data_IF_824732155912
#
_entry.id   IF_824732155912
#
_cell.length_a   1.000
_cell.length_b   1.000
_cell.length_c   1.000
_cell.angle_alpha   90.00
_cell.angle_beta   90.00
_cell.angle_gamma   90.00
#
_symmetry.space_group_name_H-M   'P 1'
#
loop_
_entity.id
_entity.type
_entity.pdbx_description
1 polymer ?
#
# COMPACT_ATOMS: atom_id res chain seq x y z
N UNK A 1 12.26 -32.44 -9.08
CA UNK A 1 12.02 -31.27 -8.22
C UNK A 1 11.74 -29.93 -9.34
N UNK A 2 10.67 -29.14 -9.40
CA UNK A 2 10.05 -28.33 -10.56
C UNK A 2 10.37 -27.01 -9.37
N UNK A 3 11.29 -26.30 -9.66
CA UNK A 3 11.16 -24.95 -9.47
C UNK A 3 10.44 -23.40 -10.46
N UNK A 4 9.07 -23.49 -9.84
CA UNK A 4 7.94 -22.70 -10.28
C UNK A 4 8.81 -21.00 -10.57
N UNK A 5 9.16 -20.70 -11.40
CA UNK A 5 9.73 -19.17 -11.79
C UNK A 5 8.20 -18.54 -11.77
N UNK A 6 8.21 -17.64 -10.87
CA UNK A 6 7.14 -16.71 -10.56
C UNK A 6 7.92 -15.32 -11.06
N UNK A 7 6.70 -14.44 -12.73
CA UNK A 7 7.05 -13.63 -13.18
C UNK A 7 6.62 -12.76 -12.41
N UNK A 8 7.62 -11.92 -12.19
CA UNK A 8 7.73 -9.75 -12.06
C UNK A 8 6.68 -9.44 -12.42
N UNK A 9 5.63 -9.26 -12.14
CA UNK A 9 4.33 -8.23 -13.24
C UNK A 9 4.47 -6.97 -12.34
N UNK A 10 5.47 -6.13 -12.91
CA UNK A 10 5.99 -4.74 -12.51
C UNK A 10 4.51 -3.74 -13.23
N UNK A 11 3.53 -3.42 -12.89
CA UNK A 11 3.00 -2.80 -13.79
C UNK A 11 2.84 -1.35 -12.67
N UNK A 12 3.41 -0.24 -13.39
CA UNK A 12 3.68 1.29 -12.83
C UNK A 12 2.33 1.78 -13.07
N UNK A 13 1.59 1.85 -12.05
CA UNK A 13 0.46 2.30 -12.05
C UNK A 13 0.47 3.95 -11.76
N UNK A 14 0.81 4.85 -12.68
CA UNK A 14 1.04 6.40 -12.45
C UNK A 14 -0.35 7.16 -12.67
N UNK A 15 -0.84 6.89 -11.84
CA UNK A 15 -2.26 7.45 -11.50
C UNK A 15 -1.91 9.41 -11.87
N UNK A 16 -2.02 9.79 -13.22
CA UNK A 16 -2.58 11.27 -13.36
C UNK A 16 -3.88 11.42 -12.77
N UNK A 17 -3.70 12.33 -11.41
CA UNK A 17 -5.08 12.70 -10.91
C UNK A 17 -5.71 13.79 -11.80
N UNK A 18 -6.73 13.47 -12.88
CA UNK A 18 -7.67 14.36 -13.55
C UNK A 18 -8.10 15.43 -12.93
N UNK A 19 -7.47 16.71 -13.36
CA UNK A 19 -7.85 17.74 -13.01
C UNK A 19 -9.05 17.98 -13.79
N UNK A 20 -10.54 18.19 -13.23
CA UNK A 20 -12.15 17.42 -13.92
C UNK A 20 -12.11 19.48 -13.78
N UNK A 21 -11.95 20.30 -14.55
CA UNK A 21 -12.43 22.07 -14.21
C UNK A 21 -14.02 21.93 -15.27
N UNK A 22 -14.55 21.90 -14.24
CA UNK A 22 -16.87 22.10 -14.33
C UNK A 22 -16.45 23.25 -14.40
N UNK A 23 -16.49 24.20 -15.99
CA UNK A 23 -16.90 25.59 -15.50
C UNK A 23 -18.37 25.36 -16.99
N UNK A 24 -19.15 25.37 -16.16
CA UNK A 24 -20.47 25.23 -16.63
C UNK A 24 -21.56 26.87 -15.99
N UNK A 25 -21.36 27.81 -16.59
CA UNK A 25 -22.03 29.07 -17.17
C UNK A 25 -23.27 29.11 -17.15
N UNK A 26 -24.11 29.34 -15.90
CA UNK A 26 -25.62 29.38 -16.22
C UNK A 26 -25.94 30.73 -15.78
N UNK A 27 -26.07 32.14 -15.61
CA UNK A 27 -26.39 33.31 -14.83
C UNK A 27 -28.29 32.87 -14.92
N UNK A 28 -28.40 32.41 -14.27
CA UNK A 28 -30.33 32.86 -13.89
C UNK A 28 -29.51 33.64 -12.15
N UNK A 29 -30.12 35.20 -12.79
CA UNK A 29 -30.63 35.91 -11.30
C UNK A 29 -31.93 35.45 -10.43
N UNK A 30 -31.59 34.53 -9.99
CA UNK A 30 -32.33 34.06 -8.76
C UNK A 30 -31.70 35.20 -7.93
N UNK A 31 -32.78 35.41 -7.22
CA UNK A 31 -32.77 36.20 -5.81
C UNK A 31 -31.52 35.52 -4.73
N UNK A 32 -30.73 36.30 -4.04
CA UNK A 32 -29.86 35.66 -3.31
C UNK A 32 -30.31 34.62 -2.58
N UNK A 33 -30.58 33.25 -2.71
CA UNK A 33 -30.62 32.22 -1.93
C UNK A 33 -30.00 32.20 -0.65
N UNK A 34 -30.37 32.78 1.11
CA UNK A 34 -30.18 32.85 2.10
C UNK A 34 -28.38 31.84 2.27
N UNK A 35 -27.02 31.79 1.45
CA UNK A 35 -25.88 31.59 1.38
C UNK A 35 -26.06 30.16 3.41
N UNK A 36 -26.51 30.58 3.76
CA UNK A 36 -26.82 30.25 5.25
C UNK A 36 -27.02 28.69 5.07
N UNK A 37 -27.87 28.82 4.43
CA UNK A 37 -29.07 27.50 4.56
C UNK A 37 -28.51 25.76 3.95
N UNK A 38 -27.50 26.48 2.90
CA UNK A 38 -26.67 25.77 2.00
C UNK A 38 -25.34 25.46 2.76
N UNK A 39 -24.95 26.24 3.64
CA UNK A 39 -23.51 26.05 4.50
C UNK A 39 -23.99 25.11 5.59
N UNK A 40 -25.12 25.04 6.08
CA UNK A 40 -25.39 23.92 7.41
C UNK A 40 -25.91 22.36 7.17
N UNK A 41 -26.42 23.21 5.74
CA UNK A 41 -26.75 21.46 4.71
C UNK A 41 -25.35 20.92 4.72
N UNK A 42 -24.10 21.01 3.91
CA UNK A 42 -23.32 20.93 3.57
C UNK A 42 -22.18 20.45 5.09
N UNK A 43 -22.31 21.24 6.03
CA UNK A 43 -21.84 20.75 6.90
C UNK A 43 -22.27 19.21 7.96
N UNK A 44 -23.61 19.36 7.91
CA UNK A 44 -24.46 18.17 8.50
C UNK A 44 -23.60 17.20 8.03
N UNK A 45 -23.83 16.72 6.29
CA UNK A 45 -23.34 16.07 5.22
C UNK A 45 -21.63 15.89 5.41
N UNK A 46 -20.91 16.51 5.62
CA UNK A 46 -19.08 16.36 6.08
C UNK A 46 -19.56 15.62 6.90
N UNK A 47 -20.50 16.24 8.56
CA UNK A 47 -20.57 15.00 9.57
C UNK A 47 -20.77 13.61 9.45
N UNK A 48 -22.13 13.64 8.67
CA UNK A 48 -22.41 12.22 8.60
C UNK A 48 -21.79 11.46 7.84
N UNK A 49 -20.78 11.92 6.73
CA UNK A 49 -19.76 11.10 6.03
C UNK A 49 -18.47 10.70 7.07
N UNK A 50 -18.30 11.62 7.84
CA UNK A 50 -17.23 11.21 8.90
C UNK A 50 -17.89 10.09 10.30
N UNK A 51 -19.06 10.09 10.20
CA UNK A 51 -19.93 9.22 11.09
C UNK A 51 -20.20 7.68 10.51
N UNK A 52 -20.40 7.93 9.14
CA UNK A 52 -20.12 6.16 8.40
C UNK A 52 -18.62 5.60 8.79
N UNK A 53 -17.48 6.56 8.35
CA UNK A 53 -16.25 6.22 8.58
C UNK A 53 -16.27 5.64 10.10
N UNK A 54 -15.84 4.04 10.17
CA UNK A 54 -15.53 3.44 11.26
C UNK A 54 -14.40 3.75 11.91
N UNK A 55 -13.21 3.90 10.99
CA UNK A 55 -11.91 4.16 10.78
C UNK A 55 -11.63 5.67 12.26
N UNK A 56 -12.51 6.13 11.66
CA UNK A 56 -11.71 7.88 12.30
C UNK A 56 -12.57 8.06 13.30
N UNK A 57 -13.98 7.08 13.18
CA UNK A 57 -15.62 8.26 14.04
C UNK A 57 -14.92 8.04 15.58
N UNK A 58 -14.21 7.48 16.33
CA UNK A 58 -13.80 7.08 17.01
C UNK A 58 -12.97 8.93 17.64
N UNK A 59 -12.13 8.95 17.24
CA UNK A 59 -10.81 10.64 16.84
C UNK A 59 -11.72 11.22 16.65
N UNK A 60 -13.18 11.80 15.54
CA UNK A 60 -13.57 12.81 15.51
C UNK A 60 -14.94 12.88 16.23
N UNK A 61 -14.73 12.17 17.11
CA UNK A 61 -16.41 12.20 18.04
C UNK A 61 -16.48 13.58 18.97
N UNK A 62 -15.59 13.79 19.59
CA UNK A 62 -15.45 15.06 20.14
C UNK A 62 -15.63 16.35 19.42
N UNK A 63 -14.64 16.57 18.39
CA UNK A 63 -15.57 17.67 16.97
C UNK A 63 -16.60 17.91 16.45
N UNK A 64 -17.17 16.45 15.90
CA UNK A 64 -18.48 16.40 15.65
C UNK A 64 -19.60 16.47 16.80
N UNK A 65 -19.39 16.25 17.96
CA UNK A 65 -20.35 16.47 19.09
C UNK A 65 -20.12 17.82 18.74
N UNK A 66 -19.37 18.47 18.77
CA UNK A 66 -19.45 20.34 19.16
C UNK A 66 -19.71 21.03 17.74
N UNK A 67 -20.14 20.77 16.35
CA UNK A 67 -20.20 20.66 15.29
C UNK A 67 -21.63 20.82 15.52
N UNK A 68 -22.53 19.91 15.71
CA UNK A 68 -23.82 19.57 15.86
C UNK A 68 -24.34 20.10 17.11
N UNK A 69 -23.65 20.62 18.30
CA UNK A 69 -24.07 21.54 19.50
C UNK A 69 -24.70 22.78 18.96
N UNK A 70 -23.27 23.32 17.58
CA UNK A 70 -23.28 24.33 17.19
C UNK A 70 -24.37 25.05 16.43
N UNK A 71 -24.67 23.59 15.37
CA UNK A 71 -25.67 23.63 14.43
C UNK A 71 -26.67 24.25 15.76
N UNK A 72 -27.11 22.98 16.16
CA UNK A 72 -28.42 23.53 16.73
C UNK A 72 -28.71 24.73 17.62
N UNK A 73 -27.32 25.33 18.27
CA UNK A 73 -27.52 26.47 18.87
C UNK A 73 -27.71 27.79 17.95
N UNK A 74 -27.31 27.58 16.81
CA UNK A 74 -27.61 28.51 15.67
C UNK A 74 -28.81 28.55 15.36
N UNK A 75 -29.47 27.25 15.04
CA UNK A 75 -31.38 27.01 14.90
C UNK A 75 -32.13 28.22 15.67
N UNK A 76 -31.71 27.79 17.27
CA UNK A 76 -32.25 28.47 18.29
C UNK A 76 -32.09 30.05 18.00
N UNK A 77 -30.95 30.75 17.66
CA UNK A 77 -30.54 31.88 17.57
C UNK A 77 -31.58 32.69 16.56
N UNK A 78 -31.53 32.01 15.59
CA UNK A 78 -32.20 32.12 14.30
C UNK A 78 -33.81 32.41 15.06
N UNK A 79 -34.47 31.34 15.75
CA UNK A 79 -35.79 31.38 15.79
C UNK A 79 -35.87 32.23 16.85
N UNK A 80 -35.10 32.88 17.88
CA UNK A 80 -35.16 33.90 18.65
C UNK A 80 -34.58 35.46 17.87
N UNK A 81 -34.88 35.56 16.85
CA UNK A 81 -34.31 36.37 15.58
C UNK A 81 -33.30 37.18 16.15
N UNK A 82 -31.65 36.60 16.67
CA UNK A 82 -30.95 36.95 16.70
C UNK A 82 -29.79 36.49 15.34
N UNK A 83 -30.04 37.01 14.36
CA UNK A 83 -29.23 36.71 13.11
C UNK A 83 -28.06 36.73 12.59
N UNK A 84 -27.30 37.30 13.31
CA UNK A 84 -25.99 38.10 13.49
C UNK A 84 -25.39 36.96 14.44
N UNK A 85 -25.89 36.71 15.36
CA UNK A 85 -24.98 35.37 16.77
C UNK A 85 -25.52 34.04 16.00
N UNK A 86 -26.58 34.02 14.97
CA UNK A 86 -26.85 32.59 14.46
C UNK A 86 -25.54 32.28 13.63
N UNK A 87 -25.07 32.97 12.50
CA UNK A 87 -24.60 33.12 11.62
C UNK A 87 -22.87 32.71 12.22
N UNK A 88 -22.20 33.56 13.40
CA UNK A 88 -21.23 33.43 13.94
C UNK A 88 -20.96 32.08 14.36
N UNK A 89 -21.80 31.41 15.07
CA UNK A 89 -22.37 30.15 15.51
C UNK A 89 -22.23 29.26 14.56
N UNK A 90 -22.73 29.34 13.30
CA UNK A 90 -22.71 28.35 12.38
C UNK A 90 -21.45 28.40 11.36
N UNK A 91 -21.15 29.54 11.42
CA UNK A 91 -19.10 29.73 10.63
C UNK A 91 -18.33 28.87 12.05
N UNK A 92 -18.57 29.04 13.74
CA UNK A 92 -18.22 28.21 14.08
C UNK A 92 -18.07 26.50 13.75
N UNK A 93 -19.47 25.94 13.53
CA UNK A 93 -20.01 24.70 12.96
C UNK A 93 -19.36 24.05 11.97
N UNK A 94 -19.15 25.20 11.09
CA UNK A 94 -18.23 24.98 9.84
C UNK A 94 -16.79 24.31 10.12
N UNK A 95 -16.17 25.15 11.10
CA UNK A 95 -14.81 25.06 11.37
C UNK A 95 -14.51 24.03 11.90
N UNK A 96 -15.31 23.76 13.31
CA UNK A 96 -15.53 22.18 13.55
C UNK A 96 -15.58 21.10 13.28
N UNK A 97 -16.11 21.07 12.05
CA UNK A 97 -16.68 20.08 11.04
C UNK A 97 -15.15 19.62 9.86
N UNK A 98 -14.67 21.08 9.87
CA UNK A 98 -13.38 21.22 9.21
C UNK A 98 -11.99 20.36 10.03
N UNK A 99 -12.36 21.15 11.01
CA UNK A 99 -11.30 20.17 12.07
C UNK A 99 -11.24 19.01 12.41
N UNK A 100 -12.64 18.06 12.39
CA UNK A 100 -12.62 17.09 12.52
C UNK A 100 -12.41 15.89 11.26
N UNK A 101 -12.89 16.56 10.23
CA UNK A 101 -11.98 16.49 8.62
C UNK A 101 -10.29 16.03 9.00
N UNK A 102 -9.77 17.37 9.36
CA UNK A 102 -8.62 17.17 9.75
C UNK A 102 -7.81 16.05 10.50
N UNK A 103 -8.47 15.81 11.16
CA UNK A 103 -8.16 14.68 12.72
C UNK A 103 -8.44 13.64 11.83
N UNK A 104 -9.27 13.21 11.12
CA UNK A 104 -9.45 11.66 10.34
C UNK A 104 -8.72 11.69 9.00
N UNK A 105 -8.23 12.83 8.33
CA UNK A 105 -6.86 12.60 7.60
C UNK A 105 -6.02 12.36 8.14
N UNK A 106 -5.59 13.07 9.77
CA UNK A 106 -4.28 13.12 10.56
C UNK A 106 -3.81 11.18 11.08
N UNK A 107 -5.46 10.58 11.61
CA UNK A 107 -5.21 9.38 11.47
C UNK A 107 -4.95 8.21 10.64
N UNK A 108 -5.30 8.51 9.50
CA UNK A 108 -5.36 7.74 7.74
C UNK A 108 -3.24 8.26 8.02
N UNK A 109 -3.36 9.18 8.01
CA UNK A 109 -1.63 9.28 7.44
C UNK A 109 -0.96 8.72 8.49
N UNK A 110 -0.54 8.65 9.82
CA UNK A 110 -0.49 7.96 10.96
C UNK A 110 -0.46 6.54 11.12
N UNK A 111 -1.58 5.91 10.78
CA UNK A 111 -1.81 4.45 10.00
C UNK A 111 -0.93 4.28 8.95
N UNK A 112 -0.88 4.80 7.83
CA UNK A 112 -0.10 4.67 6.37
C UNK A 112 0.98 4.61 7.31
N UNK A 113 1.76 5.70 7.54
CA UNK A 113 3.34 5.47 8.22
C UNK A 113 3.49 4.65 9.11
N UNK A 114 3.11 4.36 10.10
CA UNK A 114 2.93 3.11 10.76
C UNK A 114 3.04 1.63 10.04
N UNK A 115 2.27 1.67 8.79
CA UNK A 115 2.47 0.36 8.03
C UNK A 115 3.44 0.40 7.03
N UNK A 116 3.91 1.63 6.41
CA UNK A 116 5.44 1.70 6.18
C UNK A 116 6.35 1.36 6.68
N UNK A 117 6.49 1.94 8.12
CA UNK A 117 7.06 1.81 9.69
C UNK A 117 7.82 0.02 9.18
N UNK A 118 6.51 -0.73 9.20
CA UNK A 118 6.51 -2.11 9.73
C UNK A 118 6.96 -2.51 8.24
N UNK A 119 6.71 -2.33 7.34
CA UNK A 119 7.42 -2.63 6.13
C UNK A 119 8.74 -2.80 5.83
N UNK A 120 9.40 -1.49 5.98
CA UNK A 120 11.00 -1.08 6.27
C UNK A 120 11.43 -2.13 6.84
N UNK A 121 11.23 -2.44 8.50
CA UNK A 121 11.48 -3.18 8.97
C UNK A 121 11.92 -4.53 8.78
N UNK A 122 10.59 -5.11 8.15
CA UNK A 122 10.90 -6.67 7.55
C UNK A 122 11.67 -6.57 6.30
N UNK A 123 11.81 -5.49 5.07
CA UNK A 123 12.08 -5.59 4.23
C UNK A 123 14.18 -5.68 4.92
N UNK A 124 14.36 -4.74 6.00
CA UNK A 124 15.47 -4.47 6.97
C UNK A 124 15.95 -5.85 7.32
N UNK A 125 15.06 -6.49 7.76
CA UNK A 125 14.91 -7.56 7.99
C UNK A 125 15.81 -8.87 7.54
N UNK A 126 14.92 -8.88 6.26
CA UNK A 126 15.17 -9.85 5.10
C UNK A 126 16.94 -9.48 4.08
N UNK A 127 17.40 -8.16 4.22
CA UNK A 127 18.30 -7.60 3.48
C UNK A 127 19.16 -8.56 4.40
N UNK A 128 19.46 -8.31 5.83
CA UNK A 128 20.50 -8.65 6.76
C UNK A 128 20.05 -10.07 6.86
N UNK A 129 19.36 -10.82 6.32
CA UNK A 129 19.26 -12.72 6.14
C UNK A 129 19.98 -12.83 4.20
N UNK A 130 20.02 -12.17 3.95
CA UNK A 130 20.34 -12.48 2.53
C UNK A 130 21.58 -11.55 2.46
N UNK A 131 22.61 -10.99 3.23
CA UNK A 131 23.48 -10.56 3.78
C UNK A 131 24.90 -11.65 4.15
N UNK A 132 23.86 -12.50 5.58
CA UNK A 132 24.16 -13.63 6.15
C UNK A 132 24.33 -14.45 5.55
N UNK A 133 23.67 -15.02 4.21
CA UNK A 133 23.70 -15.95 3.13
C UNK A 133 24.99 -15.73 2.54
N UNK A 134 24.84 -14.45 1.80
CA UNK A 134 26.67 -14.09 1.13
C UNK A 134 27.43 -14.01 1.38
N UNK A 135 27.12 -13.65 2.87
CA UNK A 135 28.92 -13.76 3.31
C UNK A 135 29.51 -15.33 3.65
N UNK A 136 28.51 -16.67 4.30
CA UNK A 136 28.47 -17.88 4.13
C UNK A 136 28.70 -18.73 2.67
N UNK A 137 28.26 -17.93 1.96
CA UNK A 137 28.54 -18.50 0.41
C UNK A 137 29.93 -18.04 -0.12
N UNK A 138 30.57 -16.79 0.41
CA UNK A 138 31.30 -16.48 0.32
C UNK A 138 32.61 -17.16 1.01
N UNK A 139 32.76 -17.55 1.93
CA UNK A 139 33.60 -18.12 2.76
C UNK A 139 33.46 -19.64 2.54
N UNK A 140 32.34 -20.22 1.65
CA UNK A 140 32.47 -21.33 1.38
C UNK A 140 33.46 -21.33 -0.08
N UNK A 141 32.84 -20.84 -0.67
CA UNK A 141 33.88 -20.39 -2.26
C UNK A 141 35.24 -20.14 -1.73
N UNK A 142 35.60 -19.68 -0.68
CA UNK A 142 37.39 -19.39 -0.67
C UNK A 142 37.26 -20.36 0.30
N UNK A 143 36.90 -21.55 1.08
CA UNK A 143 37.54 -22.70 1.39
C UNK A 143 37.82 -23.60 0.21
N UNK A 144 36.95 -23.85 -0.45
CA UNK A 144 37.06 -24.65 -2.00
C UNK A 144 37.80 -24.14 -2.95
N UNK A 145 38.19 -22.30 -2.86
CA UNK A 145 39.47 -22.50 -3.61
C UNK A 145 40.79 -22.51 -3.04
N UNK A 146 41.17 -22.49 -1.93
CA UNK A 146 41.84 -22.98 -0.70
C UNK A 146 42.38 -24.33 -1.34
N UNK A 147 40.85 -25.24 -1.08
CA UNK A 147 41.36 -26.85 -1.03
C UNK A 147 41.69 -27.15 -2.40
N UNK A 148 41.00 -26.68 -4.02
CA UNK A 148 41.56 -26.84 -5.07
C UNK A 148 43.31 -26.42 -5.26
N UNK A 149 43.65 -25.21 -4.86
CA UNK A 149 45.00 -24.60 -4.43
C UNK A 149 45.78 -26.13 -4.26
N UNK A 150 45.28 -25.90 -3.08
CA UNK A 150 46.27 -27.58 -2.03
C UNK A 150 46.38 -28.45 -2.93
N UNK A 151 45.53 -29.07 -3.80
CA UNK A 151 45.76 -30.69 -4.95
C UNK A 151 46.42 -30.02 -5.55
N UNK A 152 46.35 -29.03 -6.34
CA UNK A 152 47.38 -28.07 -7.60
C UNK A 152 48.50 -28.43 -7.28
N UNK A 153 49.10 -27.46 -5.80
CA UNK A 153 50.25 -27.43 -5.65
C UNK A 153 50.84 -29.19 -5.26
N UNK A 154 49.93 -30.33 -4.58
CA UNK A 154 50.54 -31.60 -4.16
C UNK A 154 50.66 -32.54 -5.74
N UNK A 155 50.32 -32.32 -7.28
CA UNK A 155 50.47 -32.75 -8.06
C UNK A 155 52.01 -32.64 -7.82
N UNK A 156 52.17 -33.81 -8.44
CA UNK A 156 53.49 -33.91 -8.54
C UNK A 156 53.90 -33.83 -10.05
N UNK A 157 55.13 -32.95 -10.56
CA UNK A 157 55.32 -33.06 -12.29
C UNK A 157 56.36 -33.88 -12.40
N UNK A 158 54.96 -34.89 -13.24
CA UNK A 158 55.41 -35.76 -13.93
C UNK A 158 53.88 -37.04 -14.45
N UNK A 159 53.43 -36.96 -15.23
CA UNK A 159 52.98 -37.68 -16.42
C UNK A 159 52.15 -37.17 -17.75
N UNK A 160 53.70 -36.83 -18.10
CA UNK A 160 53.70 -36.57 -20.00
C UNK A 160 53.04 -38.08 -19.99
N UNK A 161 51.96 -38.08 -21.30
CA UNK A 161 51.96 -39.13 -21.70
C UNK A 161 50.90 -40.45 -20.74
N UNK A 162 49.68 -40.08 -21.95
CA UNK A 162 48.84 -41.08 -22.02
C UNK A 162 47.37 -40.77 -23.37
N UNK A 163 47.56 -40.52 -24.57
CA UNK A 163 46.44 -40.32 -25.30
C UNK A 163 45.12 -41.23 -24.83
N UNK A 164 44.36 -40.33 -24.98
CA UNK A 164 42.57 -41.29 -25.04
C UNK A 164 42.53 -41.91 -26.62
N UNK A 165 42.76 -43.25 -26.49
CA UNK A 165 42.52 -43.86 -27.47
C UNK A 165 40.87 -44.18 -27.79
N UNK A 166 40.47 -43.78 -28.74
CA UNK A 166 39.26 -43.71 -29.25
C UNK A 166 38.68 -45.32 -29.18
N UNK A 167 37.35 -45.61 -28.12
CA UNK A 167 36.93 -46.50 -27.54
C UNK A 167 35.57 -46.35 -27.88
N UNK A 168 35.12 -46.96 -28.77
CA UNK A 168 34.08 -46.65 -29.33
C UNK A 168 32.50 -47.35 -28.30
N UNK A 169 31.51 -46.97 -28.50
CA UNK A 169 30.07 -47.31 -28.65
C UNK A 169 29.09 -47.95 -27.23
N UNK A 170 28.15 -46.78 -26.87
CA UNK A 170 26.88 -47.17 -27.18
C UNK A 170 25.76 -46.50 -26.61
N UNK A 171 25.04 -45.43 -26.58
CA UNK A 171 23.75 -44.86 -25.97
C UNK A 171 22.79 -46.20 -26.30
N UNK A 172 22.03 -46.09 -24.98
CA UNK A 172 21.07 -47.03 -25.05
C UNK A 172 19.81 -45.99 -25.48
N UNK A 173 19.17 -46.04 -26.25
CA UNK A 173 17.56 -45.97 -26.75
C UNK A 173 16.91 -45.68 -25.64
N UNK A 174 15.99 -44.24 -25.56
CA UNK A 174 14.45 -44.24 -25.42
C UNK A 174 13.67 -45.47 -25.05
N UNK A 175 12.93 -44.58 -23.72
CA UNK A 175 11.22 -44.83 -23.52
C UNK A 175 11.20 -45.34 -22.00
N UNK A 176 10.22 -44.57 -21.10
CA UNK A 176 9.21 -44.48 -21.72
C UNK A 176 8.37 -43.17 -20.79
N UNK A 177 7.21 -42.74 -21.08
CA UNK A 177 6.41 -41.86 -20.64
C UNK A 177 5.49 -42.69 -19.68
N UNK A 178 5.19 -42.22 -18.57
CA UNK A 178 3.48 -42.66 -17.80
C UNK A 178 2.61 -41.49 -17.90
N UNK A 179 1.47 -42.09 -18.24
CA UNK A 179 0.58 -41.43 -18.76
C UNK A 179 -0.17 -40.39 -17.70
N UNK A 180 -0.77 -39.15 -18.36
CA UNK A 180 -1.95 -38.47 -18.00
C UNK A 180 -3.28 -39.15 -17.28
N UNK A 181 -2.86 -39.05 -16.04
CA UNK A 181 -4.28 -39.77 -15.72
C UNK A 181 -5.39 -38.03 -15.35
N UNK A 182 -6.54 -38.31 -16.28
CA UNK A 182 -7.71 -37.35 -16.05
C UNK A 182 -8.33 -37.74 -15.20
N UNK A 183 -8.68 -37.17 -14.45
CA UNK A 183 -10.21 -37.63 -13.34
C UNK A 183 -10.21 -36.40 -12.64
N UNK A 184 -11.65 -35.81 -13.54
CA UNK A 184 -12.92 -35.68 -12.69
C UNK A 184 -12.73 -34.02 -12.12
N UNK A 185 -13.37 -33.07 -12.04
CA UNK A 185 -14.72 -32.85 -12.59
C UNK A 185 -15.87 -33.31 -11.15
N UNK A 186 -16.93 -33.27 -10.30
CA UNK A 186 -16.98 -32.02 -10.26
C UNK A 186 -17.87 -32.00 -8.87
N UNK A 187 -18.90 -31.70 -8.80
CA UNK A 187 -19.60 -30.13 -9.12
C UNK A 187 -19.82 -29.07 -8.00
#
# INVERSE_FOLDING_TARGET
>A
MKIPRAAASGLLALSIFGLVVHAAGGANAALPEPAAATDATRTLATLKSLEADTETTAATADARARAQAALARATELRSAGDDYRARLTEGLAVRLAELAGDVARAVRSERAAATALRGAQDAGAQLDRERALLEEALAQSGRLRAQLEALTEKRPPDRVGREPTDGGAKAPKKAASPARVADGGAP
#
